data_IF_491743830307
#
_entry.id   IF_491743830307
#
_cell.length_a   1.000
_cell.length_b   1.000
_cell.length_c   1.000
_cell.angle_alpha   90.00
_cell.angle_beta   90.00
_cell.angle_gamma   90.00
#
_symmetry.space_group_name_H-M   'P 1'
#
loop_
_entity.id
_entity.type
_entity.pdbx_description
1 polymer ?
#
# COMPACT_ATOMS: atom_id res chain seq x y z
N UNK A 1 3.45 3.61 -2.75
CA UNK A 1 2.21 4.09 -2.97
C UNK A 1 0.93 2.65 -3.03
N UNK A 2 1.48 2.30 -1.92
CA UNK A 2 -0.01 0.99 -1.14
C UNK A 2 -1.41 1.46 -1.22
N UNK A 3 -1.71 2.75 -1.21
CA UNK A 3 -2.54 3.07 -0.61
C UNK A 3 -2.99 3.54 -1.95
N UNK A 4 -2.40 4.24 -2.15
CA UNK A 4 -2.87 5.13 -3.64
C UNK A 4 -3.67 4.17 -4.51
N UNK A 5 -3.05 2.97 -4.88
CA UNK A 5 -3.95 1.83 -5.84
C UNK A 5 -5.03 1.41 -4.94
N UNK A 6 -4.72 1.14 -3.47
CA UNK A 6 -5.91 0.66 -2.70
C UNK A 6 -7.21 1.34 -2.90
N UNK A 7 -6.83 2.96 -2.93
CA UNK A 7 -7.96 3.71 -2.89
C UNK A 7 -8.45 3.58 -4.14
N UNK A 8 -7.84 3.10 -5.36
CA UNK A 8 -8.90 2.78 -6.92
C UNK A 8 -8.84 1.12 -6.63
N UNK A 9 -9.22 0.60 -5.82
CA UNK A 9 -9.43 -1.06 -5.38
C UNK A 9 -8.68 -1.58 -6.18
N UNK A 10 -7.10 -1.51 -6.76
CA UNK A 10 -5.90 -2.07 -7.32
C UNK A 10 -5.19 -3.10 -6.77
N UNK A 11 -5.11 -4.03 -6.84
CA UNK A 11 -4.11 -5.23 -6.44
C UNK A 11 -2.74 -4.68 -6.08
N UNK A 12 -2.11 -4.51 -5.14
CA UNK A 12 -1.36 -4.62 -4.09
C UNK A 12 -0.43 -5.36 -4.15
N UNK A 13 1.12 -5.52 -4.69
CA UNK A 13 2.15 -6.23 -4.66
C UNK A 13 3.19 -5.85 -3.97
N UNK A 14 3.54 -5.87 -3.08
CA UNK A 14 4.97 -5.29 -2.07
C UNK A 14 6.32 -6.19 -2.30
N UNK A 15 7.21 -5.84 -2.95
CA UNK A 15 7.99 -6.61 -3.02
C UNK A 15 8.93 -6.69 -1.58
N UNK A 16 9.79 -7.84 -1.01
CA UNK A 16 10.79 -7.86 0.18
C UNK A 16 11.93 -8.02 -0.40
N UNK A 17 12.20 -7.93 -1.51
CA UNK A 17 13.90 -7.92 -2.22
C UNK A 17 13.89 -6.65 -3.63
N UNK A 18 15.21 -6.99 -3.93
CA UNK A 18 15.60 -5.95 -4.82
C UNK A 18 16.80 -6.94 -5.35
N UNK A 19 16.58 -7.41 -7.23
CA UNK A 19 17.18 -7.71 -8.24
C UNK A 19 18.46 -7.74 -7.60
N UNK A 20 19.56 -8.28 -8.09
CA UNK A 20 20.33 -8.43 -7.63
C UNK A 20 21.53 -8.05 -6.18
N UNK A 21 20.38 -7.93 -5.48
CA UNK A 21 20.80 -7.30 -4.37
C UNK A 21 21.08 -8.56 -3.03
N UNK A 22 22.31 -8.70 -2.24
CA UNK A 22 22.82 -9.84 -1.32
C UNK A 22 21.70 -10.27 -0.21
N UNK A 23 22.29 -11.24 0.30
CA UNK A 23 21.02 -11.49 1.44
C UNK A 23 20.94 -10.17 2.28
N UNK A 24 21.96 -9.86 2.76
CA UNK A 24 21.60 -8.75 4.30
C UNK A 24 20.94 -7.66 3.90
N UNK A 25 21.34 -7.25 2.11
CA UNK A 25 19.88 -5.93 2.00
C UNK A 25 19.01 -6.15 1.65
N UNK A 26 18.53 -7.86 0.78
CA UNK A 26 17.30 -7.86 0.88
C UNK A 26 16.42 -8.02 2.44
N UNK A 27 16.97 -8.56 3.59
CA UNK A 27 16.95 -8.77 4.95
C UNK A 27 16.50 -7.40 5.69
N UNK A 28 17.23 -5.92 5.19
CA UNK A 28 17.21 -5.01 5.48
C UNK A 28 15.78 -4.17 4.86
N UNK A 29 15.34 -4.87 3.53
CA UNK A 29 14.09 -4.67 2.58
C UNK A 29 12.76 -5.01 3.49
N UNK A 30 13.19 -6.67 4.23
CA UNK A 30 12.13 -7.04 4.52
C UNK A 30 12.11 -6.51 5.83
N UNK A 31 13.13 -6.15 6.66
CA UNK A 31 12.68 -5.24 7.58
C UNK A 31 11.83 -3.72 7.70
N UNK A 32 11.65 -2.99 6.19
CA UNK A 32 10.71 -2.13 6.34
C UNK A 32 9.66 -2.44 6.16
N UNK A 33 9.36 -3.42 5.83
CA UNK A 33 7.64 -3.90 6.26
C UNK A 33 7.65 -4.18 7.81
N UNK A 34 8.58 -4.05 8.39
CA UNK A 34 8.18 -4.84 9.90
C UNK A 34 8.27 -2.94 10.84
N UNK A 35 8.20 -1.98 10.09
CA UNK A 35 8.46 -0.76 10.89
C UNK A 35 6.86 -0.25 11.13
N UNK A 36 7.03 0.34 12.38
CA UNK A 36 5.10 0.93 13.13
C UNK A 36 4.29 1.32 11.33
N UNK A 37 4.76 2.04 10.80
CA UNK A 37 3.55 2.63 9.82
C UNK A 37 3.54 1.58 8.94
N UNK A 38 4.00 0.35 8.59
CA UNK A 38 3.98 -0.43 7.74
C UNK A 38 2.71 -1.59 8.16
N UNK A 39 3.36 -1.95 9.81
CA UNK A 39 2.46 -2.95 10.31
C UNK A 39 0.77 -2.72 10.26
N UNK A 40 0.15 -2.12 10.13
CA UNK A 40 -1.44 -1.79 9.29
C UNK A 40 -1.31 -2.48 8.26
N UNK A 41 -0.64 -1.68 7.13
CA UNK A 41 -0.86 -1.81 5.95
C UNK A 41 -0.81 -3.47 5.89
N UNK A 42 0.42 -4.24 6.91
CA UNK A 42 1.08 -5.89 6.17
C UNK A 42 -0.13 -6.79 7.02
N UNK A 43 -0.59 -6.14 8.06
CA UNK A 43 -1.75 -7.04 8.57
C UNK A 43 -2.97 -6.57 7.84
N UNK A 44 -3.31 -5.89 7.06
CA UNK A 44 -4.91 -5.48 6.76
C UNK A 44 -5.28 -6.60 5.67
N UNK A 45 -3.94 -7.67 5.18
CA UNK A 45 -4.41 -8.38 4.05
C UNK A 45 -4.55 -7.50 2.79
N UNK A 46 -4.80 -6.01 2.56
CA UNK A 46 -5.01 -5.46 1.34
C UNK A 46 -3.65 -5.62 0.18
N UNK A 47 -2.55 -6.03 0.94
CA UNK A 47 -0.92 -5.88 0.57
C UNK A 47 -0.59 -7.76 0.78
N UNK A 48 -0.34 -8.20 -0.70
CA UNK A 48 0.81 -9.20 -1.03
C UNK A 48 2.00 -8.81 -1.07
N UNK A 49 2.29 -9.14 0.20
CA UNK A 49 4.30 -9.72 0.02
C UNK A 49 5.25 -10.45 -0.95
N UNK A 50 6.43 -10.55 -1.37
CA UNK A 50 6.67 -11.51 -1.94
C UNK A 50 8.36 -11.50 -2.01
N UNK A 51 8.92 -12.25 -1.86
CA UNK A 51 10.35 -12.27 -1.34
C UNK A 51 11.13 -13.22 -2.69
N UNK A 52 10.95 -12.89 -4.05
CA UNK A 52 11.42 -12.71 -5.30
C UNK A 52 11.13 -12.67 -6.45
N UNK A 53 11.85 -12.49 -7.27
CA UNK A 53 11.65 -11.67 -8.91
C UNK A 53 10.25 -12.54 -9.49
N UNK A 54 10.55 -14.72 -9.26
CA UNK A 54 9.52 -15.03 -9.81
C UNK A 54 8.26 -14.92 -8.97
N UNK A 55 8.27 -14.65 -7.76
CA UNK A 55 7.01 -14.58 -6.86
C UNK A 55 5.99 -12.97 -7.11
N UNK A 56 7.00 -12.14 -7.40
CA UNK A 56 6.65 -10.86 -8.34
C UNK A 56 5.57 -11.31 -9.79
N UNK A 57 6.60 -11.99 -10.37
CA UNK A 57 5.66 -12.32 -11.64
C UNK A 57 4.54 -13.01 -11.44
N UNK A 58 4.81 -14.02 -11.06
CA UNK A 58 3.74 -14.70 -10.34
C UNK A 58 2.25 -14.17 -9.55
N UNK A 59 2.95 -12.93 -8.71
CA UNK A 59 1.68 -12.34 -7.97
C UNK A 59 1.11 -11.89 -8.70
N UNK A 60 1.65 -10.72 -10.23
CA UNK A 60 1.15 -9.67 -10.88
C UNK A 60 0.51 -10.24 -12.00
N UNK A 61 0.75 -11.42 -12.49
CA UNK A 61 -0.08 -12.06 -13.54
C UNK A 61 -1.41 -12.49 -12.55
N UNK A 62 -1.45 -13.48 -11.54
CA UNK A 62 -2.71 -13.94 -10.74
C UNK A 62 -3.97 -12.37 -10.26
N UNK A 63 -3.21 -10.93 -9.98
CA UNK A 63 -3.69 -10.04 -9.48
C UNK A 63 -4.62 -9.27 -10.83
N UNK A 64 -3.92 -9.74 -12.16
CA UNK A 64 -4.41 -9.64 -13.87
C UNK A 64 -5.47 -10.30 -13.69
N UNK A 65 -5.35 -11.36 -13.52
CA UNK A 65 -6.67 -12.31 -14.08
C UNK A 65 -7.62 -12.23 -12.97
N UNK A 66 -7.52 -12.04 -11.21
CA UNK A 66 -8.34 -11.96 -10.48
C UNK A 66 -7.94 -10.36 -9.54
N UNK A 67 -8.32 -9.88 -10.28
CA UNK A 67 -8.33 -8.08 -9.54
C UNK A 67 -9.23 -7.85 -8.73
N UNK A 68 -9.98 -8.32 -8.02
CA UNK A 68 -11.33 -8.50 -7.31
C UNK A 68 -10.61 -9.33 -5.96
N UNK A 69 -9.83 -9.66 -5.95
CA UNK A 69 -9.58 -10.42 -4.93
C UNK A 69 -8.64 -9.81 -3.80
N UNK A 70 -9.17 -9.72 -2.53
CA UNK A 70 -8.87 -9.21 -2.10
C UNK A 70 -9.28 -7.64 -1.57
N UNK A 71 -10.51 -7.55 -2.66
CA UNK A 71 -11.30 -6.02 -2.71
C UNK A 71 -11.25 -5.65 -1.00
N UNK A 72 -11.94 -6.35 -0.81
CA UNK A 72 -12.81 -6.31 0.85
C UNK A 72 -11.80 -5.88 1.96
N UNK A 73 -10.22 -6.43 1.95
CA UNK A 73 -8.93 -6.67 2.20
C UNK A 73 -8.24 -5.02 2.15
N UNK A 74 -8.46 -4.61 1.21
CA UNK A 74 -8.45 -3.58 0.79
C UNK A 74 -8.85 -1.69 1.12
N UNK A 75 -10.28 -2.33 1.08
CA UNK A 75 -11.28 -0.99 1.39
C UNK A 75 -11.13 -0.89 3.01
N UNK A 76 -10.39 -2.38 3.95
CA UNK A 76 -10.69 -2.52 5.31
C UNK A 76 -8.93 -1.53 5.16
N UNK A 77 -8.22 -2.22 4.52
CA UNK A 77 -6.66 -1.03 4.38
C UNK A 77 -6.59 0.26 4.61
N UNK A 78 -8.07 0.89 3.82
CA UNK A 78 -7.94 2.40 3.31
C UNK A 78 -8.96 2.55 4.84
N UNK A 79 -10.08 2.26 5.18
CA UNK A 79 -11.15 2.78 6.48
C UNK A 79 -10.32 3.31 7.35
N UNK A 80 -9.11 2.39 7.46
CA UNK A 80 -8.37 2.12 9.11
C UNK A 80 -7.34 2.89 9.07
N UNK A 81 -6.81 3.20 8.14
CA UNK A 81 -5.49 3.78 7.53
C UNK A 81 -6.06 5.64 7.13
N UNK A 82 -6.80 6.07 6.50
CA UNK A 82 -7.54 7.45 5.97
C UNK A 82 -8.44 7.64 6.46
N UNK A 83 -8.09 8.60 7.27
CA UNK A 83 -9.51 10.06 7.70
C UNK A 83 -10.26 10.41 6.41
N UNK A 84 -9.87 10.99 5.14
CA UNK A 84 -10.87 10.75 4.27
C UNK A 84 -10.32 10.41 2.98
N UNK A 85 -11.11 9.99 2.60
CA UNK A 85 -11.00 9.96 0.58
C UNK A 85 -11.89 10.29 -0.08
N UNK A 86 -12.57 11.54 0.09
CA UNK A 86 -13.43 12.30 -0.52
C UNK A 86 -12.87 13.79 -1.95
N UNK A 87 -11.43 13.22 -1.70
CA UNK A 87 -10.84 14.65 -2.49
C UNK A 87 -10.96 15.65 -2.64
N UNK A 88 -11.01 16.02 -1.31
CA UNK A 88 -11.11 17.31 -0.26
C UNK A 88 -10.03 17.78 0.41
N UNK A 89 -9.18 17.32 -0.37
CA UNK A 89 -8.23 17.54 0.66
C UNK A 89 -7.56 19.00 0.69
N UNK A 90 -7.63 19.67 -0.87
CA UNK A 90 -7.44 20.86 -1.12
C UNK A 90 -7.79 22.00 -0.93
N UNK A 91 -9.56 21.68 -0.90
CA UNK A 91 -10.76 22.88 -0.24
C UNK A 91 -10.03 22.57 1.59
N UNK A 92 -10.24 21.97 1.81
CA UNK A 92 -10.15 21.16 3.52
C UNK A 92 -8.68 22.29 3.72
N UNK A 93 -7.45 22.41 3.14
CA UNK A 93 -6.67 23.39 3.43
C UNK A 93 -6.78 25.18 3.30
N UNK A 94 -7.60 25.53 1.82
CA UNK A 94 -7.86 26.18 1.79
C UNK A 94 -8.52 27.05 2.09
N UNK A 95 -9.60 26.34 3.13
CA UNK A 95 -10.44 27.04 4.22
C UNK A 95 -10.24 26.82 5.90
N UNK A 96 -8.88 25.68 5.93
CA UNK A 96 -8.01 26.20 7.40
C UNK A 96 -7.21 27.86 6.74
N UNK A 97 -6.67 27.56 5.59
CA UNK A 97 -5.50 29.09 5.88
C UNK A 97 -6.41 30.12 5.63
N UNK A 98 -7.44 30.15 4.64
CA UNK A 98 -8.58 31.49 4.87
C UNK A 98 -8.62 31.51 6.70
N UNK A 99 -9.45 31.04 7.08
CA UNK A 99 -9.78 30.93 8.68
C UNK A 99 -8.40 31.71 10.01
N UNK A 100 -7.37 31.60 9.15
CA UNK A 100 -6.31 32.12 9.95
C UNK A 100 -6.07 33.02 9.90
N UNK A 101 -6.34 33.91 8.31
CA UNK A 101 -5.39 35.26 7.85
C UNK A 101 -6.89 36.23 7.11
N UNK A 102 -7.61 35.84 7.21
CA UNK A 102 -9.13 36.70 7.15
C UNK A 102 -9.58 37.03 8.99
#
# INVERSE_FOLDING_TARGET
MTLDGAMFDRPQIGPRFVPGATFSENSRIKDMYSQEHWLPITASGGLRTVDSAEELILATAHALEHPEEGSEARQRMINDLLTYTDGQSSQRLVDAVAALTG
#
